data_IF_115727822634
#
_entry.id   IF_115727822634
#
_cell.length_a   1.000
_cell.length_b   1.000
_cell.length_c   1.000
_cell.angle_alpha   90.00
_cell.angle_beta   90.00
_cell.angle_gamma   90.00
#
_symmetry.space_group_name_H-M   'P 1'
#
loop_
_entity.id
_entity.type
_entity.pdbx_description
1 polymer ?
#
# COMPACT_ATOMS: atom_id res chain seq x y z
N UNK A 1 -19.79 9.97 17.50
CA UNK A 1 -17.98 9.24 18.55
C UNK A 1 -18.14 8.06 19.42
N UNK A 2 -19.39 7.49 19.97
CA UNK A 2 -19.08 6.23 20.75
C UNK A 2 -18.83 4.60 18.85
N UNK A 3 -18.95 4.98 18.01
CA UNK A 3 -18.57 3.75 16.94
C UNK A 3 -17.35 4.24 16.85
N UNK A 4 -16.77 4.82 16.64
CA UNK A 4 -14.96 5.06 15.98
C UNK A 4 -14.35 4.01 16.85
N UNK A 5 -14.85 4.37 18.32
CA UNK A 5 -13.58 2.90 19.40
C UNK A 5 -14.12 1.85 18.87
N UNK A 6 -15.40 1.33 18.89
CA UNK A 6 -15.71 -0.36 18.06
C UNK A 6 -14.71 -0.29 17.26
N UNK A 7 -14.69 0.14 16.12
CA UNK A 7 -13.60 -0.26 14.89
C UNK A 7 -12.35 -0.33 15.21
N UNK A 8 -11.90 -0.51 16.02
CA UNK A 8 -10.61 -0.74 16.96
C UNK A 8 -10.58 -2.56 17.50
N UNK A 9 -12.06 -3.00 17.82
CA UNK A 9 -12.87 -4.22 18.40
C UNK A 9 -12.59 -5.04 17.26
N UNK A 10 -12.11 -4.66 15.90
CA UNK A 10 -12.42 -5.76 14.25
C UNK A 10 -11.03 -6.05 14.24
N UNK A 11 -10.41 -7.10 13.75
CA UNK A 11 -9.06 -7.88 13.28
C UNK A 11 -9.21 -6.78 11.78
N UNK A 12 -10.02 -6.82 11.11
CA UNK A 12 -9.81 -5.69 9.92
C UNK A 12 -8.87 -4.58 9.80
N UNK A 13 -9.09 -3.48 10.99
CA UNK A 13 -8.98 -2.63 11.51
C UNK A 13 -7.76 -2.83 11.82
N UNK A 14 -7.11 -3.54 12.81
CA UNK A 14 -5.52 -4.39 12.85
C UNK A 14 -4.74 -4.04 11.02
N UNK A 15 -5.32 -5.19 10.48
CA UNK A 15 -4.74 -5.15 9.47
C UNK A 15 -4.93 -4.41 8.43
N UNK A 16 -5.62 -3.50 7.97
CA UNK A 16 -5.52 -2.41 7.49
C UNK A 16 -4.52 -1.32 7.99
N UNK A 17 -4.32 -1.03 9.24
CA UNK A 17 -3.16 -0.10 10.00
C UNK A 17 -2.08 -1.06 9.74
N UNK A 18 -1.75 -1.96 10.27
CA UNK A 18 -0.58 -2.77 9.48
C UNK A 18 -0.04 -2.95 8.41
N UNK A 19 -1.01 -3.30 7.18
CA UNK A 19 -0.86 -3.35 6.20
C UNK A 19 -0.80 -2.43 5.34
N UNK A 20 -1.26 -1.01 5.36
CA UNK A 20 -1.25 0.03 4.68
C UNK A 20 0.00 0.78 5.32
N UNK A 21 0.87 0.58 6.51
CA UNK A 21 2.11 0.92 7.29
C UNK A 21 3.27 0.79 6.27
N UNK A 22 2.98 -0.82 5.75
CA UNK A 22 4.66 -0.90 5.58
C UNK A 22 4.26 0.04 3.65
N UNK A 23 2.95 -0.46 2.79
CA UNK A 23 2.98 0.49 1.42
C UNK A 23 3.22 1.86 1.91
N UNK A 24 2.48 2.70 2.74
CA UNK A 24 3.08 4.04 2.57
C UNK A 24 4.15 4.19 3.14
N UNK A 25 5.21 2.97 3.78
CA UNK A 25 6.47 3.20 4.33
C UNK A 25 7.56 2.82 2.74
N UNK A 26 7.02 2.23 2.44
CA UNK A 26 7.98 2.10 0.83
C UNK A 26 7.53 2.94 -0.33
N UNK A 27 6.11 3.86 -0.61
CA UNK A 27 5.80 4.95 -0.79
C UNK A 27 7.42 6.52 -0.25
N UNK A 28 6.89 6.48 0.58
CA UNK A 28 7.83 7.51 1.00
C UNK A 28 9.21 7.29 0.96
N UNK A 29 9.65 5.97 0.90
CA UNK A 29 11.15 5.60 1.11
C UNK A 29 11.62 6.44 -0.33
N UNK A 30 10.74 5.64 -1.36
CA UNK A 30 11.09 5.91 -2.80
C UNK A 30 11.34 7.11 -3.13
N UNK A 31 9.93 8.23 -2.27
CA UNK A 31 9.95 9.34 -2.46
C UNK A 31 10.87 10.67 -1.79
N UNK A 32 11.37 10.16 -0.76
CA UNK A 32 12.77 10.93 0.05
C UNK A 32 14.10 10.78 -0.66
N UNK A 33 13.99 9.38 -1.22
CA UNK A 33 15.25 8.90 -1.08
C UNK A 33 15.46 8.02 -2.57
N UNK A 34 15.04 8.52 -3.51
CA UNK A 34 15.48 7.40 -5.21
C UNK A 34 16.16 8.46 -5.59
N UNK A 35 15.93 10.22 -5.61
CA UNK A 35 17.15 11.11 -5.94
C UNK A 35 17.92 10.72 -5.47
N UNK A 36 18.43 11.13 -4.38
CA UNK A 36 19.90 10.69 -3.46
C UNK A 36 20.36 9.23 -3.32
N UNK A 37 19.80 8.50 -3.97
CA UNK A 37 20.05 6.92 -4.47
C UNK A 37 20.66 6.77 -5.83
N UNK A 38 20.02 7.54 -6.56
CA UNK A 38 20.67 7.27 -7.74
C UNK A 38 22.13 8.39 -7.96
N UNK A 39 21.84 8.86 -7.44
CA UNK A 39 23.26 10.24 -7.18
C UNK A 39 24.46 9.84 -6.31
N UNK A 40 23.64 9.29 -4.76
CA UNK A 40 24.89 8.53 -4.36
C UNK A 40 25.51 7.48 -4.18
N UNK A 41 24.63 6.78 -4.74
CA UNK A 41 24.98 5.01 -4.57
C UNK A 41 25.30 4.75 -5.80
N UNK A 42 24.46 5.09 -7.05
CA UNK A 42 24.78 5.11 -8.54
C UNK A 42 25.49 6.17 -9.35
N UNK A 43 26.24 7.00 -8.76
CA UNK A 43 26.69 7.96 -9.19
C UNK A 43 26.25 8.80 -10.39
N UNK A 44 25.10 9.04 -10.60
CA UNK A 44 24.50 9.52 -11.64
C UNK A 44 24.72 11.05 -11.24
N UNK A 45 24.84 11.62 -12.50
CA UNK A 45 24.42 13.05 -12.47
C UNK A 45 23.47 13.67 -12.55
N UNK A 46 22.93 14.61 -11.54
CA UNK A 46 21.74 15.67 -11.19
C UNK A 46 21.00 15.98 -12.35
N UNK A 47 21.39 16.37 -13.45
CA UNK A 47 20.67 15.85 -14.68
C UNK A 47 19.85 14.93 -14.91
N UNK A 48 20.67 13.62 -15.18
CA UNK A 48 19.74 12.28 -15.66
C UNK A 48 19.17 11.68 -14.43
N UNK A 49 19.40 11.82 -13.12
CA UNK A 49 18.90 11.78 -12.20
C UNK A 49 17.29 12.32 -12.07
N UNK A 50 17.29 13.66 -12.42
CA UNK A 50 15.65 14.17 -12.91
C UNK A 50 14.69 13.49 -13.33
N UNK A 51 15.78 13.10 -14.72
CA UNK A 51 14.87 12.32 -15.58
C UNK A 51 14.23 10.95 -15.39
N UNK A 52 15.84 10.39 -15.16
CA UNK A 52 15.24 8.89 -14.49
C UNK A 52 14.09 8.74 -13.53
N UNK A 53 14.61 9.75 -12.26
CA UNK A 53 13.48 9.12 -10.94
C UNK A 53 11.74 9.51 -11.81
N UNK A 54 11.53 10.54 -12.97
CA UNK A 54 10.27 10.27 -13.36
C UNK A 54 9.66 9.01 -13.76
N UNK A 55 10.33 8.18 -13.94
CA UNK A 55 10.18 7.03 -14.60
C UNK A 55 9.70 5.79 -13.58
N UNK A 56 9.95 5.26 -12.38
CA UNK A 56 9.52 4.93 -11.76
C UNK A 56 8.09 5.33 -11.19
N UNK A 57 7.85 6.54 -10.98
CA UNK A 57 6.93 7.25 -10.76
C UNK A 57 5.27 7.35 -11.79
N UNK A 58 5.88 7.49 -12.92
CA UNK A 58 4.84 7.66 -14.22
C UNK A 58 4.53 5.70 -14.03
N UNK A 59 5.88 4.85 -13.85
CA UNK A 59 5.38 3.66 -13.39
C UNK A 59 3.99 3.07 -12.13
N UNK A 60 4.49 3.59 -11.36
CA UNK A 60 3.72 3.54 -10.20
C UNK A 60 1.67 4.51 -10.34
N UNK A 61 1.75 5.03 -11.63
CA UNK A 61 0.28 5.93 -11.90
C UNK A 61 0.05 4.39 -13.23
N UNK A 62 0.62 3.95 -13.40
CA UNK A 62 0.00 2.99 -14.30
C UNK A 62 -0.16 1.73 -13.65
N UNK A 63 0.56 1.27 -12.84
CA UNK A 63 0.27 0.05 -11.57
C UNK A 63 -1.06 0.64 -10.51
N UNK A 64 -1.41 2.01 -10.56
CA UNK A 64 -2.88 2.40 -9.53
C UNK A 64 -4.15 1.90 -10.72
N UNK A 65 -3.90 2.54 -11.98
CA UNK A 65 -5.04 2.16 -12.71
C UNK A 65 -4.64 0.79 -13.66
N UNK A 66 -3.60 -0.21 -13.92
CA UNK A 66 -3.95 -2.00 -13.44
C UNK A 66 -4.03 -2.55 -13.03
N UNK A 67 -4.06 -2.26 -11.10
CA UNK A 67 -4.92 -3.06 -10.12
C UNK A 67 -6.18 -2.86 -10.57
N UNK A 68 -6.72 -1.92 -10.41
CA UNK A 68 -8.06 -1.56 -10.85
C UNK A 68 -8.39 -2.52 -11.63
N UNK A 69 -8.27 -2.39 -12.91
CA UNK A 69 -8.67 -3.13 -13.79
C UNK A 69 -8.50 -4.83 -13.59
N UNK A 70 -7.22 -5.23 -13.15
CA UNK A 70 -7.06 -6.46 -12.38
C UNK A 70 -8.30 -7.02 -11.22
N UNK A 71 -8.67 -6.17 -10.73
CA UNK A 71 -10.05 -5.78 -9.28
C UNK A 71 -11.14 -6.16 -10.24
N UNK A 72 -11.48 -5.78 -11.29
CA UNK A 72 -12.89 -5.68 -11.41
C UNK A 72 -12.73 -7.00 -12.32
N UNK A 73 -11.97 -7.91 -13.21
CA UNK A 73 -11.51 -9.20 -13.82
C UNK A 73 -11.95 -10.14 -12.49
N UNK A 74 -11.21 -9.61 -11.22
CA UNK A 74 -11.70 -10.80 -10.31
C UNK A 74 -12.45 -11.27 -9.96
N UNK A 75 -13.58 -9.52 -9.78
CA UNK A 75 -14.72 -9.51 -9.09
C UNK A 75 -15.79 -10.17 -9.85
N UNK A 76 -15.57 -9.80 -11.91
CA UNK A 76 -16.11 -10.92 -12.72
C UNK A 76 -16.18 -11.77 -12.44
N UNK A 77 -14.98 -12.91 -12.49
CA UNK A 77 -14.84 -14.15 -11.83
C UNK A 77 -15.34 -14.65 -10.65
N UNK A 78 -16.07 -13.78 -10.14
CA UNK A 78 -17.03 -14.18 -9.09
C UNK A 78 -16.04 -14.12 -7.21
N UNK A 79 -14.94 -13.71 -7.63
CA UNK A 79 -14.34 -13.29 -5.68
C UNK A 79 -15.33 -12.15 -5.75
N UNK A 80 -15.08 -12.59 -4.05
CA UNK A 80 -16.05 -12.01 -2.95
C UNK A 80 -14.93 -10.23 -3.22
N UNK A 81 -16.08 -9.00 -2.88
CA UNK A 81 -15.35 -7.70 -2.65
C UNK A 81 -14.43 -7.20 -2.37
N UNK A 82 -14.14 -7.85 -1.22
CA UNK A 82 -12.70 -8.13 -0.02
C UNK A 82 -11.69 -9.00 -0.96
N UNK A 83 -11.96 -10.17 -1.17
CA UNK A 83 -10.40 -10.84 -1.57
C UNK A 83 -10.12 -10.39 -3.30
N UNK A 84 -11.01 -10.06 -3.87
CA UNK A 84 -10.63 -9.02 -5.00
C UNK A 84 -9.55 -8.20 -5.01
N UNK A 85 -9.63 -6.98 -3.85
CA UNK A 85 -9.04 -6.26 -3.85
C UNK A 85 -7.58 -6.84 -2.78
N UNK A 86 -7.98 -7.32 -1.93
CA UNK A 86 -7.17 -7.18 -1.10
C UNK A 86 -6.05 -8.69 -1.86
N UNK A 87 -6.32 -9.86 -2.73
CA UNK A 87 -5.25 -10.43 -3.60
C UNK A 87 -4.03 -9.26 -4.36
N UNK A 88 -5.08 -8.52 -5.50
CA UNK A 88 -3.84 -7.87 -5.80
C UNK A 88 -2.73 -7.05 -4.57
N UNK A 89 -3.33 -6.05 -3.92
CA UNK A 89 -2.40 -5.90 -2.66
C UNK A 89 -1.14 -6.97 -1.90
N UNK A 90 -1.90 -8.22 -1.60
CA UNK A 90 -0.88 -9.16 -1.36
C UNK A 90 0.31 -9.37 -1.91
N UNK A 91 -0.21 -9.52 -3.67
CA UNK A 91 1.13 -9.29 -4.73
C UNK A 91 1.58 -8.54 -5.10
N UNK A 92 1.12 -6.88 -5.02
CA UNK A 92 1.58 -6.07 -5.47
C UNK A 92 2.89 -5.82 -4.12
N UNK A 93 2.52 -6.11 -2.85
CA UNK A 93 3.77 -5.73 -1.38
C UNK A 93 4.92 -6.96 -1.90
N UNK A 94 4.16 -8.10 -2.27
CA UNK A 94 5.60 -9.12 -2.47
C UNK A 94 6.37 -8.95 -3.92
N UNK A 95 5.60 -8.66 -4.84
CA UNK A 95 6.14 -8.09 -6.17
C UNK A 95 7.06 -7.13 -5.50
N UNK A 96 6.78 -5.68 -5.09
CA UNK A 96 8.03 -4.97 -4.44
C UNK A 96 9.01 -4.91 -3.71
N UNK A 97 8.40 -6.30 -2.60
CA UNK A 97 9.57 -6.62 -2.21
C UNK A 97 10.76 -7.15 -2.49
N UNK A 98 10.89 -7.75 -3.75
CA UNK A 98 10.95 -8.98 -4.57
C UNK A 98 11.77 -7.69 -5.15
N UNK A 99 11.83 -6.44 -6.10
CA UNK A 99 12.10 -5.74 -6.85
C UNK A 99 12.49 -4.73 -6.44
N UNK A 100 12.53 -4.47 -4.69
CA UNK A 100 13.43 -3.53 -4.41
C UNK A 100 14.86 -4.31 -3.91
N UNK A 101 14.36 -5.89 -2.91
CA UNK A 101 15.68 -6.50 -2.97
C UNK A 101 16.40 -6.46 -4.17
N UNK A 102 16.22 -6.64 -5.69
CA UNK A 102 16.52 -6.78 -6.64
C UNK A 102 17.21 -5.40 -7.28
N UNK A 103 16.73 -4.58 -6.82
CA UNK A 103 17.25 -2.93 -6.72
C UNK A 103 18.55 -2.82 -5.68
N UNK A 104 17.97 -3.66 -4.79
CA UNK A 104 19.69 -3.21 -3.55
C UNK A 104 20.80 -4.17 -4.16
N UNK A 105 20.68 -5.41 -4.40
CA UNK A 105 21.83 -6.37 -4.95
C UNK A 105 22.45 -6.03 -6.00
N UNK A 106 21.62 -5.76 -6.99
CA UNK A 106 22.51 -5.26 -8.81
C UNK A 106 23.58 -4.31 -8.90
N UNK A 107 24.43 -4.94 -9.77
CA UNK A 107 25.92 -3.48 -9.41
C UNK A 107 25.38 -2.81 -10.87
N UNK A 108 24.14 -3.29 -11.90
CA UNK A 108 23.86 -2.59 -13.26
C UNK A 108 22.86 -1.68 -12.65
N UNK A 109 22.80 -0.36 -13.15
CA UNK A 109 22.50 0.77 -12.68
C UNK A 109 20.66 0.79 -13.71
N UNK A 110 21.04 0.26 -14.87
CA UNK A 110 19.70 0.12 -15.78
C UNK A 110 19.13 -0.98 -15.11
N UNK A 111 19.28 -2.07 -14.83
CA UNK A 111 18.63 -3.52 -13.65
C UNK A 111 17.70 -2.38 -12.64
N UNK A 112 18.76 -2.11 -11.75
CA UNK A 112 18.19 -0.97 -10.56
C UNK A 112 16.85 -0.38 -11.01
N UNK A 113 17.14 0.65 -12.14
CA UNK A 113 16.25 1.70 -12.24
C UNK A 113 15.02 0.93 -12.91
N UNK A 114 14.78 0.07 -13.47
CA UNK A 114 13.77 -1.08 -13.88
C UNK A 114 13.23 -1.69 -12.81
N UNK A 115 14.15 -2.57 -11.79
CA UNK A 115 13.42 -2.49 -10.50
C UNK A 115 12.54 -2.10 -9.79
N UNK A 116 13.60 -0.73 -9.69
CA UNK A 116 12.62 0.15 -8.98
C UNK A 116 11.43 0.97 -9.58
N UNK A 117 11.52 0.87 -10.71
CA UNK A 117 10.16 0.97 -11.36
C UNK A 117 8.89 0.14 -11.47
N UNK A 118 9.40 -1.22 -11.76
CA UNK A 118 8.49 -2.48 -11.06
C UNK A 118 8.27 -2.47 -9.82
N UNK A 119 8.81 -2.15 -8.88
CA UNK A 119 8.44 -1.95 -7.28
C UNK A 119 7.57 -0.92 -7.06
N UNK A 120 7.75 0.58 -7.82
CA UNK A 120 6.33 1.50 -7.86
C UNK A 120 5.46 1.32 -8.29
N UNK A 121 5.64 0.64 -9.75
CA UNK A 121 4.12 0.15 -10.10
C UNK A 121 3.35 -0.55 -9.50
N UNK A 122 3.95 -1.76 -8.67
CA UNK A 122 2.99 -2.35 -7.73
C UNK A 122 3.03 -1.52 -6.02
N UNK A 123 3.85 -0.75 -5.81
CA UNK A 123 3.03 0.22 -5.19
C UNK A 123 1.94 1.05 -5.11
N UNK A 124 1.96 1.53 -6.02
CA UNK A 124 0.92 2.23 -6.75
C UNK A 124 -0.41 1.22 -6.67
N UNK A 125 -0.55 0.26 -7.09
CA UNK A 125 -1.24 -0.75 -7.46
C UNK A 125 -2.01 -0.85 -5.98
N UNK A 126 -0.99 -1.52 -4.88
CA UNK A 126 -1.16 -1.83 -3.84
C UNK A 126 -2.39 -1.01 -3.04
N UNK A 127 -1.44 0.35 -3.11
CA UNK A 127 -1.82 1.72 -2.42
C UNK A 127 -3.36 2.10 -2.78
N UNK A 128 -3.92 2.24 -3.91
CA UNK A 128 -4.79 2.30 -4.65
C UNK A 128 -6.13 1.14 -4.18
N UNK A 129 -5.84 -0.12 -4.29
CA UNK A 129 -6.53 -1.50 -3.93
C UNK A 129 -6.57 -1.76 -2.02
N UNK A 130 -5.72 -0.65 -1.26
CA UNK A 130 -5.94 -0.64 0.23
C UNK A 130 -7.11 -0.01 0.18
N UNK A 131 -6.99 1.39 -0.10
CA UNK A 131 -8.18 2.46 -0.38
C UNK A 131 -9.55 1.76 -0.89
N UNK A 132 -9.47 1.15 -1.55
CA UNK A 132 -10.82 0.57 -2.54
C UNK A 132 -11.62 -0.87 -1.51
N UNK A 133 -10.44 -1.42 -0.41
CA UNK A 133 -10.68 -2.19 0.30
C UNK A 133 -10.75 -1.71 1.81
N UNK A 134 -10.71 -0.62 1.78
CA UNK A 134 -11.24 0.16 3.10
C UNK A 134 -12.94 0.70 3.29
N UNK A 135 -12.80 0.63 1.66
CA UNK A 135 -14.17 1.10 1.32
C UNK A 135 -15.55 0.38 1.34
N UNK A 136 -15.13 -1.10 1.43
CA UNK A 136 -15.79 -1.98 0.94
C UNK A 136 -15.77 -2.99 2.56
N UNK A 137 -14.75 -2.71 3.83
CA UNK A 137 -14.54 -3.68 4.65
C UNK A 137 -15.56 -2.74 5.30
N UNK A 138 -16.07 -2.11 5.81
CA UNK A 138 -17.04 -1.59 6.68
C UNK A 138 -18.33 -0.99 6.31
N UNK A 139 -19.48 -0.85 6.76
CA UNK A 139 -20.61 0.06 6.28
C UNK A 139 -20.36 1.13 5.80
N UNK A 140 -21.62 2.07 4.48
CA UNK A 140 -20.77 2.67 4.17
C UNK A 140 -20.78 3.89 5.27
N UNK A 141 -21.74 4.03 6.23
CA UNK A 141 -21.40 5.16 7.41
C UNK A 141 -20.45 4.99 8.28
N UNK A 142 -19.24 3.99 7.96
CA UNK A 142 -18.40 3.96 8.77
C UNK A 142 -16.79 3.84 8.26
N UNK A 143 -17.57 4.02 6.67
CA UNK A 143 -16.01 3.63 5.59
C UNK A 143 -15.21 4.98 5.44
N UNK A 144 -15.71 6.09 6.03
CA UNK A 144 -14.63 7.46 6.17
C UNK A 144 -13.86 7.00 7.29
N UNK A 145 -14.38 6.62 8.46
CA UNK A 145 -13.39 6.25 10.04
C UNK A 145 -12.66 5.28 9.48
N UNK A 146 -13.25 4.41 9.03
CA UNK A 146 -11.94 2.92 8.75
C UNK A 146 -10.88 3.29 7.95
N UNK A 147 -11.31 4.13 6.66
CA UNK A 147 -9.98 5.06 6.01
C UNK A 147 -9.19 5.80 6.54
N UNK A 148 -10.21 6.56 7.55
CA UNK A 148 -9.04 7.61 8.45
C UNK A 148 -7.92 7.07 9.26
N UNK A 149 -8.86 5.50 10.35
CA UNK A 149 -7.86 5.05 10.97
C UNK A 149 -6.73 4.15 10.45
N UNK A 150 -6.83 3.66 8.77
CA UNK A 150 -5.85 2.75 7.83
C UNK A 150 -5.12 4.17 7.57
N UNK A 151 -5.49 5.52 7.31
CA UNK A 151 -4.66 6.37 6.74
C UNK A 151 -3.24 6.87 8.25
N UNK A 152 -3.90 6.94 8.89
CA UNK A 152 -3.09 7.25 10.41
C UNK A 152 -1.60 6.63 10.60
N UNK A 153 -2.40 4.77 10.10
CA UNK A 153 -1.40 3.42 10.29
C UNK A 153 -0.38 4.07 9.36
N UNK A 154 -0.78 4.30 7.87
CA UNK A 154 0.28 4.55 7.34
C UNK A 154 1.26 5.86 6.99
N UNK A 155 0.29 7.08 7.67
CA UNK A 155 1.29 8.24 7.96
C UNK A 155 2.30 8.09 8.77
N UNK A 156 2.29 6.65 9.72
CA UNK A 156 3.52 6.54 10.61
C UNK A 156 4.39 5.85 10.15
N UNK A 157 4.02 4.94 9.23
CA UNK A 157 4.76 4.66 8.30
C UNK A 157 5.86 5.41 7.15
N UNK A 158 4.87 6.37 6.85
CA UNK A 158 5.66 7.54 5.76
C UNK A 158 6.76 8.35 6.77
N UNK A 159 6.44 8.49 7.98
CA UNK A 159 6.85 9.68 8.65
C UNK A 159 8.30 8.43 8.96
N UNK A 160 8.38 7.32 9.48
CA UNK A 160 9.73 6.94 10.28
C UNK A 160 10.50 6.42 8.45
N UNK A 161 9.90 5.89 7.36
CA UNK A 161 10.52 5.63 6.12
C UNK A 161 11.82 6.95 5.83
N UNK A 162 11.69 7.80 5.78
CA UNK A 162 12.60 9.37 5.67
C UNK A 162 13.81 8.82 6.99
N UNK A 163 13.48 8.95 7.96
CA UNK A 163 13.92 8.93 9.12
C UNK A 163 15.03 7.54 9.55
N UNK A 164 14.51 6.32 9.53
CA UNK A 164 14.80 5.12 9.16
C UNK A 164 16.09 4.94 8.41
N UNK A 165 15.87 5.20 7.30
CA UNK A 165 16.57 5.20 5.39
C UNK A 165 17.57 6.44 6.25
N UNK A 166 17.57 7.41 6.68
CA UNK A 166 18.28 8.54 6.94
C UNK A 166 19.74 7.99 7.81
N UNK A 167 19.31 7.43 8.84
CA UNK A 167 19.88 6.73 10.03
C UNK A 167 20.95 5.28 9.18
N UNK A 168 20.09 4.73 8.49
CA UNK A 168 21.04 3.35 8.18
C UNK A 168 22.64 3.97 7.27
N UNK A 169 21.64 5.09 6.41
CA UNK A 169 22.84 5.87 5.10
C UNK A 169 23.86 6.31 5.68
N UNK A 170 23.37 7.05 6.90
CA UNK A 170 24.66 7.69 7.75
C UNK A 170 25.90 6.49 8.22
N UNK A 171 24.72 5.53 8.93
CA UNK A 171 25.62 4.33 9.54
C UNK A 171 26.36 3.96 8.98
N UNK A 172 26.06 3.38 7.60
CA UNK A 172 26.58 2.29 6.77
C UNK A 172 27.26 2.62 5.41
N UNK A 173 27.07 3.93 4.91
CA UNK A 173 27.15 4.69 3.91
C UNK A 173 26.85 4.13 2.40
N UNK A 174 26.01 3.41 2.51
CA UNK A 174 24.99 2.83 1.34
C UNK A 174 23.90 2.85 1.76
N UNK A 175 22.98 2.28 0.38
CA UNK A 175 21.07 2.26 0.63
C UNK A 175 20.54 1.06 0.73
N UNK A 176 21.84 0.12 0.80
CA UNK A 176 21.52 -1.66 0.11
C UNK A 176 20.78 -1.95 1.61
N UNK A 177 21.05 -1.56 2.67
CA UNK A 177 20.49 -2.21 3.89
C UNK A 177 18.66 -1.50 4.18
N UNK A 178 18.71 -0.54 3.63
CA UNK A 178 18.05 0.90 4.10
C UNK A 178 16.62 0.27 3.17
N UNK A 179 16.98 -0.37 2.07
CA UNK A 179 16.40 -1.33 1.01
C UNK A 179 15.52 -2.33 1.13
N UNK A 180 16.78 -3.13 1.74
CA UNK A 180 16.17 -4.50 2.63
C UNK A 180 15.50 -4.26 3.61
N UNK A 181 15.69 -3.44 4.44
CA UNK A 181 14.59 -3.13 5.70
C UNK A 181 13.56 -2.90 5.06
N UNK A 182 12.90 -1.89 3.68
CA UNK A 182 12.03 -1.34 2.71
C UNK A 182 11.43 -3.00 2.72
N UNK A 183 12.03 -3.84 1.88
CA UNK A 183 11.27 -5.21 1.33
C UNK A 183 10.61 -5.95 2.59
N UNK A 184 11.32 -6.39 3.22
CA UNK A 184 11.20 -6.74 4.94
C UNK A 184 9.79 -6.65 5.60
N UNK A 185 9.93 -5.02 5.44
CA UNK A 185 8.45 -4.36 6.32
C UNK A 185 7.60 -4.61 4.88
N UNK A 186 7.33 -4.64 3.75
CA UNK A 186 6.62 -5.01 2.38
C UNK A 186 6.01 -6.12 2.53
N UNK A 187 6.93 -7.35 3.22
CA UNK A 187 6.43 -8.40 3.45
C UNK A 187 5.74 -8.71 4.00
N UNK A 188 6.31 -8.15 5.64
CA UNK A 188 5.82 -8.39 6.72
C UNK A 188 4.00 -7.55 6.31
N UNK A 189 4.06 -6.58 5.81
CA UNK A 189 2.25 -5.88 5.35
C UNK A 189 1.59 -6.85 4.71
N UNK A 190 2.65 -7.47 3.56
CA UNK A 190 1.66 -8.86 2.77
C UNK A 190 0.97 -9.57 3.62
N UNK A 191 1.76 -9.85 4.86
CA UNK A 191 1.34 -11.23 5.58
C UNK A 191 -0.01 -10.77 7.02
N UNK A 192 0.19 -9.20 7.23
CA UNK A 192 -0.88 -8.77 8.00
C UNK A 192 -2.19 -8.64 7.19
N UNK A 193 -2.08 -8.20 5.68
CA UNK A 193 -3.19 -8.26 4.93
C UNK A 193 -3.57 -9.56 4.62
N UNK A 194 -2.70 -10.75 4.27
CA UNK A 194 -3.17 -12.28 4.42
C UNK A 194 -3.70 -12.93 5.60
N UNK A 195 -3.19 -12.74 6.72
CA UNK A 195 -3.69 -13.45 7.83
C UNK A 195 -4.53 -12.66 8.87
N UNK A 196 -4.65 -10.81 9.12
CA UNK A 196 -5.30 -9.91 10.16
C UNK A 196 -6.48 -9.79 9.47
N UNK A 197 -6.55 -9.49 7.93
CA UNK A 197 -7.97 -8.98 7.23
C UNK A 197 -8.77 -10.27 6.94
N UNK A 198 -10.02 -10.73 7.95
CA UNK A 198 -10.91 -11.39 7.56
C UNK A 198 -11.41 -11.25 5.96
N UNK A 199 -12.04 -12.27 5.48
CA UNK A 199 -12.11 -12.76 4.39
C UNK A 199 -14.21 -12.24 3.90
N UNK A 200 -14.50 -11.34 5.37
CA UNK A 200 -15.92 -10.49 5.22
C UNK A 200 -16.21 -9.49 6.00
N UNK A 201 -16.91 -8.24 5.23
CA UNK A 201 -16.70 -7.52 6.09
C UNK A 201 -17.22 -7.16 7.39
N UNK A 202 -16.98 -6.20 8.07
CA UNK A 202 -17.71 -5.67 9.69
C UNK A 202 -19.39 -5.25 9.11
N UNK A 203 -19.89 -6.05 9.23
CA UNK A 203 -21.89 -5.85 9.75
C UNK A 203 -21.84 -5.19 10.30
N UNK A 204 -23.32 -4.09 9.44
CA UNK A 204 -23.95 -2.75 10.51
C UNK A 204 -24.54 -3.15 12.55
N UNK A 205 -24.83 -4.48 12.07
CA UNK A 205 -25.70 -5.29 13.43
C UNK A 205 -24.01 -5.42 14.57
N UNK A 206 -23.37 -5.59 14.11
CA UNK A 206 -21.78 -6.07 15.17
C UNK A 206 -21.36 -4.64 15.36
N UNK A 207 -22.21 -3.09 14.71
CA UNK A 207 -21.79 -2.53 15.53
C UNK A 207 -22.72 -1.31 16.49
N UNK A 208 -23.77 -2.42 16.53
CA UNK A 208 -24.90 -2.24 17.34
C UNK A 208 -25.99 -0.84 16.52
N UNK A 209 -25.57 -0.84 15.07
CA UNK A 209 -26.58 0.36 14.54
C UNK A 209 -27.73 -1.00 13.68
N UNK A 210 -29.21 -0.68 13.80
CA UNK A 210 -30.24 -1.12 12.95
C UNK A 210 -29.59 -1.01 11.64
N UNK A 211 -30.16 -2.02 10.92
CA UNK A 211 -29.66 -1.60 9.43
C UNK A 211 -30.64 -0.27 8.75
N UNK A 212 -30.23 0.31 7.63
CA UNK A 212 -31.17 1.21 7.18
C UNK A 212 -32.91 0.35 6.69
N UNK A 213 -34.04 0.80 7.31
CA UNK A 213 -34.78 0.12 6.89
C UNK A 213 -34.40 0.92 4.88
N UNK A 214 -34.90 -0.41 5.09
CA UNK A 214 -35.28 -0.28 2.65
C UNK A 214 -35.87 -0.02 2.94
N UNK A 215 -35.94 1.26 1.78
CA UNK A 215 -36.94 2.51 1.71
C UNK A 215 -38.02 1.68 1.23
N UNK A 216 -38.81 1.61 1.07
CA UNK A 216 -40.26 0.71 0.23
C UNK A 216 -40.17 1.28 -1.28
N UNK A 217 -39.51 0.43 -2.04
CA UNK A 217 -39.66 0.90 -3.51
C UNK A 217 -41.32 0.59 -4.22
N UNK A 218 -41.94 2.07 -4.12
CA UNK A 218 -43.25 2.37 -3.94
C UNK A 218 -43.50 4.05 -3.68
N UNK A 219 -43.36 4.97 -4.41
CA UNK A 219 -44.30 6.27 -4.44
C UNK A 219 -43.63 6.88 -5.84
N UNK A 220 -44.37 6.28 -6.90
CA UNK A 220 -44.34 6.70 -7.99
C UNK A 220 -45.71 8.09 -7.15
N UNK A 221 -45.29 9.49 -7.59
CA UNK A 221 -45.92 10.51 -8.20
C UNK A 221 -45.93 10.62 -9.53
#
# INVERSE_FOLDING_TARGET
MAEWGKLFGFRVTWGLILGFFGIVYMVWLFQAWLPGYLEIQRHMSIRNTGFVAAIPYACGVVGSIGAGWVTDRLMAGGLSPINSRKLPIIVGLVAMAVFTFVAAETPSNVVAVAAISAAVFFAGGASGMSWALASVAAPAHCTASLGSIQNFGGYLGGALAPTVTGFIVQATGTFVPALLVGAAIALASAVAYLVVIPNRPIRSIELGVAAPSARPRGASL
#
